data_IF_554779175188
#
_entry.id   IF_554779175188
#
_cell.length_a   1.000
_cell.length_b   1.000
_cell.length_c   1.000
_cell.angle_alpha   90.00
_cell.angle_beta   90.00
_cell.angle_gamma   90.00
#
_symmetry.space_group_name_H-M   'P 1'
#
loop_
_entity.id
_entity.type
_entity.pdbx_description
1 polymer ?
#
# COMPACT_ATOMS: atom_id res chain seq x y z
N UNK A 1 -18.50 39.43 -24.10
CA UNK A 1 -17.70 40.06 -24.71
C UNK A 1 -16.78 41.03 -22.89
N UNK A 2 -15.45 40.92 -22.97
CA UNK A 2 -15.42 41.44 -21.42
C UNK A 2 -15.08 42.80 -21.63
N UNK A 3 -14.99 43.66 -21.32
CA UNK A 3 -14.97 45.16 -21.49
C UNK A 3 -14.17 45.62 -19.76
N UNK A 4 -12.88 45.89 -20.94
CA UNK A 4 -11.98 46.27 -19.78
C UNK A 4 -12.11 47.78 -19.32
N UNK A 5 -12.65 48.49 -18.88
CA UNK A 5 -12.56 49.83 -17.85
C UNK A 5 -10.98 50.71 -17.44
N UNK A 6 -10.70 51.29 -18.25
CA UNK A 6 -9.60 52.14 -17.77
C UNK A 6 -9.29 52.89 -16.61
N UNK A 7 -8.72 53.02 -15.88
CA UNK A 7 -8.56 53.68 -14.85
C UNK A 7 -8.02 54.97 -14.78
N UNK A 8 -8.82 56.23 -15.35
CA UNK A 8 -8.59 57.41 -15.44
C UNK A 8 -8.38 58.14 -13.89
N UNK A 9 -7.53 59.16 -14.03
CA UNK A 9 -7.09 59.58 -12.41
C UNK A 9 -8.37 61.00 -12.30
N UNK A 10 -9.60 60.71 -11.55
CA UNK A 10 -10.70 61.14 -11.83
C UNK A 10 -10.86 62.47 -10.88
N UNK A 11 -9.55 63.13 -10.17
CA UNK A 11 -9.76 64.21 -9.23
C UNK A 11 -8.10 64.22 -9.50
N UNK A 12 -8.11 65.77 -9.96
CA UNK A 12 -6.40 66.63 -9.99
C UNK A 12 -7.08 67.40 -8.48
N UNK A 13 -6.01 67.60 -7.46
CA UNK A 13 -5.51 69.05 -6.92
C UNK A 13 -4.48 69.67 -7.59
N UNK A 14 -4.55 70.80 -7.48
CA UNK A 14 -3.41 71.12 -8.40
C UNK A 14 -2.31 71.40 -7.35
N UNK A 15 -1.57 71.26 -7.61
CA UNK A 15 -0.01 70.42 -6.77
C UNK A 15 0.65 71.13 -8.01
N UNK A 16 1.39 71.88 -8.24
CA UNK A 16 2.30 72.40 -9.06
C UNK A 16 3.51 72.10 -8.86
N UNK A 17 3.60 70.91 -9.40
CA UNK A 17 4.41 69.57 -9.59
C UNK A 17 4.96 69.99 -11.36
N UNK A 18 6.38 70.27 -12.19
CA UNK A 18 6.57 70.19 -13.33
C UNK A 18 7.20 68.55 -12.92
N UNK A 19 7.41 67.79 -14.43
CA UNK A 19 7.99 66.63 -13.95
C UNK A 19 7.45 65.28 -13.59
N UNK A 20 5.90 65.20 -13.29
CA UNK A 20 5.60 64.35 -12.88
C UNK A 20 5.38 63.27 -13.89
N UNK A 21 5.80 62.19 -13.95
CA UNK A 21 5.44 60.94 -15.01
C UNK A 21 4.63 59.52 -14.34
N UNK A 22 3.50 59.46 -15.22
CA UNK A 22 2.92 58.10 -14.64
C UNK A 22 2.75 56.76 -15.13
N UNK A 23 3.43 55.95 -14.67
CA UNK A 23 3.81 54.69 -15.24
C UNK A 23 2.73 53.76 -14.87
N UNK A 24 1.99 53.19 -16.26
CA UNK A 24 1.02 52.48 -16.15
C UNK A 24 1.38 50.68 -16.53
N UNK A 25 1.90 50.45 -15.41
CA UNK A 25 2.39 49.00 -15.43
C UNK A 25 1.03 47.74 -15.64
N UNK A 26 0.90 47.46 -16.64
CA UNK A 26 -0.59 46.57 -16.82
C UNK A 26 0.58 44.70 -16.83
N UNK A 27 0.34 44.04 -16.10
CA UNK A 27 0.83 42.79 -16.78
C UNK A 27 0.01 41.94 -17.56
N UNK A 28 0.35 41.38 -18.63
CA UNK A 28 0.00 40.89 -19.51
C UNK A 28 -1.24 39.52 -19.34
N UNK A 29 -2.32 39.78 -19.77
CA UNK A 29 -3.16 38.73 -19.66
C UNK A 29 -2.93 37.45 -19.88
N UNK A 30 -2.67 36.58 -18.24
CA UNK A 30 -2.04 35.31 -19.16
C UNK A 30 0.09 35.78 -19.16
N UNK A 31 0.41 36.78 -18.34
CA UNK A 31 1.81 37.28 -18.33
C UNK A 31 2.31 36.15 -17.53
N UNK A 32 3.83 36.83 -17.26
CA UNK A 32 4.95 36.30 -15.90
C UNK A 32 3.66 35.34 -14.42
N UNK A 33 4.08 34.47 -14.12
CA UNK A 33 3.03 34.12 -13.35
C UNK A 33 1.81 33.16 -12.96
N UNK A 34 1.16 33.97 -14.42
CA UNK A 34 -0.06 33.12 -14.39
C UNK A 34 -0.26 31.64 -14.54
N UNK A 35 0.92 30.52 -15.16
CA UNK A 35 1.06 29.27 -14.72
C UNK A 35 2.68 29.56 -14.21
N UNK A 36 3.08 29.17 -13.23
CA UNK A 36 4.24 29.00 -12.44
C UNK A 36 4.44 27.61 -13.07
N UNK A 37 3.89 26.50 -12.91
CA UNK A 37 4.15 25.19 -13.06
C UNK A 37 4.70 25.29 -14.56
N UNK A 38 4.33 25.70 -15.82
CA UNK A 38 4.01 25.84 -17.20
C UNK A 38 5.91 26.93 -17.29
N UNK A 39 5.70 27.65 -16.72
CA UNK A 39 6.73 28.83 -16.73
C UNK A 39 8.19 28.23 -16.22
N UNK A 40 8.79 27.85 -14.86
CA UNK A 40 8.80 27.52 -14.38
C UNK A 40 9.16 25.69 -14.84
N UNK A 41 8.75 25.27 -15.93
CA UNK A 41 9.29 23.82 -16.41
C UNK A 41 9.38 22.58 -15.32
N UNK A 42 7.93 22.72 -14.46
CA UNK A 42 7.23 21.90 -13.75
C UNK A 42 6.95 20.48 -14.66
N UNK A 43 7.97 19.89 -15.31
CA UNK A 43 7.84 18.62 -16.06
C UNK A 43 7.95 17.07 -15.23
N UNK A 44 8.06 16.92 -14.34
CA UNK A 44 8.06 15.94 -13.48
C UNK A 44 7.26 16.01 -12.15
N UNK A 45 7.23 14.36 -11.72
CA UNK A 45 6.40 14.50 -10.27
C UNK A 45 7.39 13.42 -9.95
N UNK A 46 7.77 13.86 -8.72
CA UNK A 46 8.59 12.99 -7.86
C UNK A 46 7.81 12.35 -6.72
N UNK A 47 7.94 10.96 -6.70
CA UNK A 47 7.20 10.58 -5.42
C UNK A 47 7.93 9.74 -4.96
N UNK A 48 8.27 9.81 -3.32
CA UNK A 48 8.93 9.28 -2.80
C UNK A 48 8.22 8.63 -1.38
N UNK A 49 8.86 7.29 -0.80
CA UNK A 49 8.27 6.54 -0.08
C UNK A 49 9.45 6.07 0.89
N UNK A 50 10.03 6.09 1.63
CA UNK A 50 10.66 5.74 2.68
C UNK A 50 10.20 4.65 3.92
N UNK A 51 10.71 3.67 3.19
CA UNK A 51 10.24 2.29 4.54
C UNK A 51 11.42 2.48 5.70
N UNK A 52 10.88 2.09 6.57
CA UNK A 52 11.51 1.51 7.67
C UNK A 52 11.31 0.46 8.97
N UNK A 53 12.44 -0.46 8.68
CA UNK A 53 11.98 -1.90 9.67
C UNK A 53 10.37 -2.35 9.61
N UNK A 54 9.29 -2.71 10.28
CA UNK A 54 8.19 -3.55 10.08
C UNK A 54 7.18 -2.15 9.32
N UNK A 55 7.37 -1.38 9.82
CA UNK A 55 6.38 0.25 9.25
C UNK A 55 4.94 0.11 9.85
N UNK A 56 4.71 -0.19 11.19
CA UNK A 56 3.44 -0.80 12.33
C UNK A 56 3.19 -2.07 12.41
N UNK A 57 4.53 -2.82 11.39
CA UNK A 57 4.39 -4.19 11.17
C UNK A 57 3.55 -4.63 9.90
N UNK A 58 2.90 -3.72 9.40
CA UNK A 58 2.43 -3.82 7.76
C UNK A 58 3.07 -4.02 6.65
N UNK A 59 4.75 -4.22 6.79
CA UNK A 59 5.55 -4.62 6.25
C UNK A 59 6.35 -5.38 6.61
N UNK A 60 6.12 -7.04 5.99
CA UNK A 60 7.48 -8.15 6.91
C UNK A 60 9.10 -7.28 6.84
N UNK A 61 10.21 -8.09 7.56
CA UNK A 61 11.41 -8.04 7.39
C UNK A 61 12.00 -9.13 7.37
N UNK A 62 10.73 -10.48 6.86
CA UNK A 62 11.63 -11.19 6.89
C UNK A 62 11.74 -12.05 5.80
N UNK A 63 11.00 -11.40 4.41
CA UNK A 63 10.88 -11.94 3.17
C UNK A 63 11.36 -10.96 2.54
N UNK A 64 11.90 -11.11 1.35
CA UNK A 64 11.99 -10.35 0.05
C UNK A 64 11.27 -9.96 -0.75
N UNK A 65 11.51 -8.65 -1.08
CA UNK A 65 10.11 -7.77 -2.29
C UNK A 65 11.11 -8.01 -3.88
N UNK A 66 10.40 -8.32 -4.76
CA UNK A 66 10.28 -8.47 -6.25
C UNK A 66 9.80 -7.29 -6.85
N UNK A 67 8.71 -6.55 -6.64
CA UNK A 67 8.05 -5.78 -7.25
C UNK A 67 7.48 -4.77 -6.52
N UNK A 68 8.00 -3.42 -7.11
CA UNK A 68 7.11 -1.85 -6.93
C UNK A 68 6.30 -1.64 -7.55
N UNK A 69 5.28 -0.95 -7.42
CA UNK A 69 4.07 -0.54 -8.17
C UNK A 69 3.07 0.47 -7.83
N UNK A 70 2.82 1.57 -8.19
CA UNK A 70 2.02 2.75 -8.04
C UNK A 70 0.25 2.26 -8.86
N UNK A 71 -0.57 2.65 -7.44
CA UNK A 71 -1.96 1.93 -7.24
C UNK A 71 -3.12 3.03 -7.01
N UNK A 72 -3.76 3.66 -8.01
CA UNK A 72 -4.64 4.59 -7.59
C UNK A 72 -5.74 4.07 -7.15
N UNK A 73 -5.89 4.73 -5.89
CA UNK A 73 -7.88 4.73 -5.36
C UNK A 73 -7.76 3.17 -4.80
N UNK A 74 -7.17 2.41 -4.31
CA UNK A 74 -7.23 1.03 -3.75
C UNK A 74 -8.24 1.62 -2.59
N UNK A 75 -9.52 0.39 -2.03
CA UNK A 75 -10.46 0.49 -1.28
C UNK A 75 -9.92 0.18 -0.08
N UNK A 76 -10.35 -0.06 0.74
CA UNK A 76 -10.47 -0.41 2.33
C UNK A 76 -10.81 -1.80 1.74
N UNK A 77 -11.01 -2.89 2.70
CA UNK A 77 -11.47 -4.73 2.40
C UNK A 77 -12.80 -4.84 2.60
N UNK A 78 -13.60 -4.99 2.31
CA UNK A 78 -14.82 -5.38 2.25
C UNK A 78 -15.80 -4.14 1.97
N UNK A 79 -15.10 -2.82 1.48
CA UNK A 79 -15.79 -1.69 1.29
C UNK A 79 -15.92 -1.05 -0.29
N UNK A 80 -16.14 0.17 -0.11
CA UNK A 80 -15.95 0.92 -1.69
C UNK A 80 -15.28 2.00 -1.48
N UNK A 81 -14.89 2.27 -0.23
CA UNK A 81 -14.09 3.23 0.34
C UNK A 81 -12.59 3.60 0.01
N UNK A 82 -12.15 4.78 -0.55
CA UNK A 82 -10.65 4.70 -0.95
C UNK A 82 -9.92 5.00 0.37
N UNK A 83 -9.20 3.72 0.51
CA UNK A 83 -7.99 3.32 1.11
C UNK A 83 -7.22 5.12 2.16
N UNK A 84 -6.98 5.35 3.30
CA UNK A 84 -6.17 6.39 3.52
C UNK A 84 -5.19 6.71 4.38
N UNK A 85 -4.99 5.44 4.73
CA UNK A 85 -3.64 5.21 6.04
C UNK A 85 -2.38 5.31 5.30
N UNK A 86 -1.19 5.41 6.14
CA UNK A 86 -0.37 5.95 6.12
C UNK A 86 0.15 4.29 4.92
N UNK A 87 0.30 3.36 5.72
CA UNK A 87 0.35 2.07 5.50
C UNK A 87 -0.51 0.57 5.77
N UNK A 88 -0.75 -0.05 5.11
CA UNK A 88 -1.58 -1.23 4.97
C UNK A 88 -0.99 -2.22 4.65
N UNK A 89 -1.90 -3.45 4.98
CA UNK A 89 -0.90 -5.01 5.03
C UNK A 89 -2.58 -5.30 3.58
N UNK A 90 -1.64 -6.25 2.72
CA UNK A 90 -2.64 -7.05 1.82
C UNK A 90 -2.25 -8.24 1.93
N UNK A 91 -1.25 -8.72 3.09
CA UNK A 91 -1.51 -10.69 3.15
C UNK A 91 -2.65 -10.87 4.53
N UNK A 92 -3.47 -12.16 4.05
CA UNK A 92 -4.18 -13.11 4.84
C UNK A 92 -3.35 -13.36 6.16
N UNK A 93 -3.87 -13.52 7.27
CA UNK A 93 -3.95 -13.99 8.35
C UNK A 93 -4.01 -14.61 8.70
N UNK A 94 -3.48 -16.02 9.63
CA UNK A 94 -4.49 -16.72 10.48
C UNK A 94 -3.47 -17.50 12.14
N UNK A 95 -4.54 -16.99 12.98
CA UNK A 95 -3.98 -17.43 14.07
C UNK A 95 -3.69 -18.77 14.46
N UNK A 96 -2.79 -19.43 14.84
CA UNK A 96 -3.00 -20.88 14.76
C UNK A 96 -2.64 -21.03 16.17
N UNK A 97 -3.23 -22.31 16.49
CA UNK A 97 -2.95 -23.24 17.51
C UNK A 97 -2.56 -24.67 17.60
N UNK A 98 -2.13 -25.10 18.50
CA UNK A 98 -1.09 -27.25 18.55
C UNK A 98 0.02 -26.35 17.59
N UNK A 99 0.84 -26.06 17.53
CA UNK A 99 1.84 -25.49 16.27
C UNK A 99 2.65 -26.32 16.76
N UNK A 100 3.41 -27.15 15.81
CA UNK A 100 4.72 -27.61 15.27
C UNK A 100 5.44 -27.35 14.32
N UNK A 101 6.60 -27.22 14.56
CA UNK A 101 7.88 -26.59 13.51
C UNK A 101 7.62 -25.48 13.60
N UNK A 102 8.07 -24.61 12.34
CA UNK A 102 8.37 -23.42 12.33
C UNK A 102 8.23 -23.32 10.05
N UNK A 103 7.40 -22.15 9.88
CA UNK A 103 7.09 -21.91 8.55
C UNK A 103 7.57 -21.26 7.95
N UNK A 104 8.45 -21.94 6.81
CA UNK A 104 9.40 -21.42 5.97
C UNK A 104 8.47 -20.24 5.04
N UNK A 105 9.55 -19.21 5.09
CA UNK A 105 9.07 -18.34 4.02
C UNK A 105 9.31 -18.96 2.83
N UNK A 106 8.05 -18.50 1.79
CA UNK A 106 8.08 -18.70 0.42
C UNK A 106 7.62 -20.47 0.17
N UNK A 107 6.92 -20.81 1.49
CA UNK A 107 6.64 -22.36 1.26
C UNK A 107 5.29 -22.31 1.07
N UNK A 108 4.75 -23.78 0.30
CA UNK A 108 3.36 -23.66 -0.15
C UNK A 108 2.52 -24.42 1.24
N UNK A 109 1.66 -24.21 1.69
CA UNK A 109 0.46 -24.40 2.87
C UNK A 109 -0.74 -25.10 2.01
N UNK A 110 -0.99 -26.33 3.06
CA UNK A 110 -2.19 -26.83 2.74
C UNK A 110 -2.97 -27.21 4.09
N UNK A 111 -4.43 -26.94 3.91
CA UNK A 111 -5.12 -26.94 4.65
C UNK A 111 -6.04 -28.78 4.41
N UNK A 112 -5.77 -29.65 5.41
CA UNK A 112 -6.65 -30.62 5.39
C UNK A 112 -8.02 -30.52 5.07
N UNK A 113 -8.85 -31.54 4.62
CA UNK A 113 -10.07 -31.81 4.39
C UNK A 113 -10.27 -30.54 3.25
N UNK A 114 -10.45 -29.05 3.45
CA UNK A 114 -10.64 -27.81 2.14
C UNK A 114 -9.72 -28.09 1.32
N UNK A 115 -8.98 -28.47 0.93
CA UNK A 115 -7.74 -28.41 0.07
C UNK A 115 -7.54 -27.14 -0.20
N UNK A 116 -7.58 -25.99 0.77
CA UNK A 116 -7.35 -24.76 0.93
C UNK A 116 -5.55 -24.35 0.38
N UNK A 117 -5.32 -24.08 -0.61
CA UNK A 117 -3.52 -23.63 -1.06
C UNK A 117 -2.91 -22.57 -0.42
N UNK A 118 -2.31 -22.18 -0.19
CA UNK A 118 -1.26 -20.72 -0.05
C UNK A 118 -0.38 -20.37 0.19
N UNK A 119 0.36 -19.19 0.07
CA UNK A 119 1.83 -18.86 0.44
C UNK A 119 2.20 -18.32 1.75
N UNK A 120 3.43 -18.98 2.28
CA UNK A 120 3.97 -18.17 3.23
C UNK A 120 4.34 -17.00 3.32
N UNK A 121 4.01 -16.16 3.56
CA UNK A 121 4.59 -14.86 3.57
C UNK A 121 5.76 -14.01 4.77
N UNK A 122 5.25 -14.56 5.75
CA UNK A 122 5.67 -14.44 6.93
C UNK A 122 5.06 -15.47 8.41
N UNK A 123 6.11 -15.58 9.08
CA UNK A 123 5.67 -16.54 10.71
C UNK A 123 5.90 -15.62 11.83
N UNK A 124 4.86 -15.10 12.12
CA UNK A 124 4.87 -14.66 13.59
C UNK A 124 5.07 -15.72 14.72
N UNK A 125 6.21 -16.01 15.13
CA UNK A 125 6.36 -17.45 16.57
C UNK A 125 5.84 -17.03 17.23
N UNK A 126 5.46 -15.28 17.93
CA UNK A 126 5.33 -14.51 19.34
C UNK A 126 3.83 -14.78 19.36
N UNK A 127 3.15 -14.34 18.56
CA UNK A 127 1.75 -14.65 18.54
C UNK A 127 1.14 -15.77 18.07
N UNK A 128 2.03 -16.60 17.31
CA UNK A 128 1.46 -17.90 16.44
C UNK A 128 0.62 -17.21 15.25
N UNK A 129 0.84 -16.17 14.19
CA UNK A 129 0.50 -15.38 13.52
C UNK A 129 0.96 -16.33 11.69
N UNK A 130 0.20 -16.45 11.52
CA UNK A 130 1.05 -17.43 9.93
C UNK A 130 0.57 -15.97 8.90
N UNK A 131 1.30 -15.15 8.07
CA UNK A 131 1.29 -14.58 6.97
C UNK A 131 1.10 -15.30 5.86
N UNK A 132 -0.20 -14.87 5.02
CA UNK A 132 0.06 -15.51 3.60
C UNK A 132 -1.12 -14.94 2.73
N UNK A 133 -0.65 -15.33 1.80
CA UNK A 133 -1.27 -14.53 0.34
C UNK A 133 -1.89 -16.06 -0.35
N UNK A 134 -3.55 -16.00 -1.13
CA UNK A 134 -3.61 -16.90 -2.32
C UNK A 134 -4.01 -15.82 -3.46
N UNK A 135 -3.49 -16.46 -4.34
CA UNK A 135 -2.99 -16.17 -6.31
C UNK A 135 -3.94 -17.12 -6.46
N UNK A 136 -4.57 -16.68 -7.60
CA UNK A 136 -5.25 -17.46 -8.46
C UNK A 136 -4.72 -18.45 -9.36
N UNK A 137 -3.50 -19.10 -8.96
CA UNK A 137 -2.89 -19.89 -9.57
C UNK A 137 -2.18 -20.96 -9.54
N UNK A 138 -2.19 -22.01 -9.45
CA UNK A 138 -1.89 -23.70 -9.03
C UNK A 138 -0.57 -23.25 -8.22
N UNK A 139 -0.51 -24.09 -6.85
CA UNK A 139 0.63 -23.80 -5.75
C UNK A 139 0.80 -22.39 -5.12
N UNK A 140 -0.12 -21.40 -5.90
CA UNK A 140 -0.05 -20.16 -4.99
C UNK A 140 -1.51 -19.89 -4.59
N UNK A 141 -2.74 -20.41 -4.74
CA UNK A 141 -3.60 -20.23 -4.35
C UNK A 141 -4.72 -21.26 -4.44
N UNK A 142 -4.81 -22.18 -5.81
CA UNK A 142 -5.77 -22.74 -5.91
C UNK A 142 -5.63 -24.51 -5.35
N UNK A 143 -6.41 -25.35 -5.36
CA UNK A 143 -6.35 -26.51 -4.65
C UNK A 143 -5.62 -27.31 -5.84
N UNK A 144 -4.49 -28.39 -5.72
CA UNK A 144 -3.84 -28.82 -6.36
C UNK A 144 -4.26 -29.75 -7.26
N UNK A 145 -5.75 -30.25 -6.80
CA UNK A 145 -6.65 -31.65 -7.42
C UNK A 145 -7.82 -30.79 -8.51
N UNK A 146 -8.34 -30.03 -7.76
CA UNK A 146 -9.22 -29.55 -8.67
C UNK A 146 -9.23 -28.40 -9.62
N UNK A 147 -7.79 -27.53 -9.27
CA UNK A 147 -7.69 -26.00 -9.67
C UNK A 147 -8.63 -24.81 -9.74
N UNK A 148 -9.48 -25.28 -8.45
CA UNK A 148 -10.03 -24.36 -8.09
C UNK A 148 -9.73 -23.07 -6.75
N UNK A 149 -10.25 -22.34 -6.89
CA UNK A 149 -9.83 -21.26 -5.45
C UNK A 149 -10.57 -21.51 -4.48
N UNK A 150 -9.83 -22.37 -3.70
CA UNK A 150 -10.79 -22.63 -1.95
C UNK A 150 -10.11 -21.75 -1.01
N UNK A 151 -11.11 -20.94 0.11
CA UNK A 151 -10.31 -20.27 1.02
C UNK A 151 -10.19 -21.12 2.20
N UNK A 152 -8.83 -20.77 2.81
CA UNK A 152 -8.70 -21.28 4.31
C UNK A 152 -10.34 -21.41 5.21
N UNK A 153 -10.49 -21.86 5.61
CA UNK A 153 -11.56 -22.17 7.07
C UNK A 153 -11.60 -23.18 7.99
N UNK A 154 -12.84 -22.95 8.77
CA UNK A 154 -12.45 -24.10 9.66
C UNK A 154 -11.35 -24.40 10.53
N UNK A 155 -11.19 -25.25 11.63
CA UNK A 155 -10.61 -25.61 12.32
C UNK A 155 -9.88 -27.20 11.86
N UNK A 156 -9.28 -26.70 10.49
CA UNK A 156 -8.29 -27.86 10.17
C UNK A 156 -7.27 -27.66 10.01
N UNK A 157 -6.38 -28.67 10.55
CA UNK A 157 -4.76 -28.67 10.18
C UNK A 157 -4.37 -28.22 9.31
N UNK A 158 -3.53 -27.30 9.09
CA UNK A 158 -2.18 -26.56 8.17
C UNK A 158 -1.40 -27.15 8.08
N UNK A 159 -0.52 -27.60 7.07
CA UNK A 159 1.01 -28.12 6.88
C UNK A 159 1.13 -27.61 5.59
N UNK A 160 2.98 -27.33 6.70
CA UNK A 160 3.73 -26.45 5.48
C UNK A 160 4.52 -27.76 4.57
N UNK A 161 4.96 -27.34 3.20
CA UNK A 161 4.89 -28.36 2.00
C UNK A 161 6.72 -28.53 2.91
N UNK A 162 7.58 -27.43 2.44
CA UNK A 162 8.96 -27.70 2.59
C UNK A 162 9.49 -28.34 4.45
N UNK A 163 8.59 -27.29 5.17
CA UNK A 163 8.95 -27.04 6.68
C UNK A 163 8.87 -28.38 7.61
N UNK A 164 7.49 -28.59 6.65
CA UNK A 164 6.54 -30.12 7.25
C UNK A 164 5.60 -29.61 8.60
N UNK A 165 6.30 -27.96 8.81
CA UNK A 165 5.30 -27.28 10.17
C UNK A 165 3.91 -27.70 9.89
N UNK A 166 3.56 -27.77 10.93
CA UNK A 166 1.64 -27.61 11.38
C UNK A 166 1.38 -26.96 12.49
N UNK A 167 0.19 -26.02 12.15
CA UNK A 167 -1.03 -25.73 13.11
C UNK A 167 -2.32 -25.56 12.25
N UNK A 168 -3.38 -25.39 13.14
CA UNK A 168 -4.82 -25.62 13.41
C UNK A 168 -5.08 -23.97 13.46
N UNK A 169 -5.96 -22.92 12.69
CA UNK A 169 -6.88 -22.20 12.99
C UNK A 169 -7.57 -22.40 14.24
N UNK A 170 -7.09 -21.02 14.91
CA UNK A 170 -7.75 -21.01 16.31
C UNK A 170 -9.21 -20.47 16.17
N UNK A 171 -10.45 -21.35 16.18
CA UNK A 171 -11.20 -21.20 16.29
C UNK A 171 -11.76 -19.99 17.28
N UNK A 172 -11.53 -20.41 18.44
CA UNK A 172 -11.53 -19.56 19.94
C UNK A 172 -10.78 -17.86 19.49
N UNK A 173 -10.62 -17.98 18.72
CA UNK A 173 -9.39 -16.18 18.19
C UNK A 173 -10.80 -15.50 17.87
N UNK A 174 -10.94 -14.82 18.57
CA UNK A 174 -12.26 -13.44 18.05
C UNK A 174 -11.61 -11.86 18.56
N UNK A 175 -10.73 -11.61 18.33
CA UNK A 175 -10.01 -10.85 19.59
C UNK A 175 -8.91 -10.03 18.38
N UNK A 176 -8.98 -8.58 19.21
CA UNK A 176 -7.71 -7.85 18.49
C UNK A 176 -6.46 -8.22 19.00
N UNK A 177 -5.42 -8.59 18.17
CA UNK A 177 -3.39 -9.15 18.56
C UNK A 177 -3.31 -7.37 18.44
N UNK A 178 -2.68 -6.69 19.28
CA UNK A 178 -1.33 -5.82 19.30
C UNK A 178 -0.10 -6.37 19.25
N UNK A 179 0.38 -5.84 17.56
CA UNK A 179 1.85 -6.50 17.10
C UNK A 179 3.13 -5.74 17.89
N UNK A 180 3.92 -5.81 18.19
CA UNK A 180 5.02 -4.73 18.90
C UNK A 180 5.34 -4.00 18.10
N UNK A 181 5.15 -3.97 17.00
CA UNK A 181 5.42 -2.32 15.72
C UNK A 181 4.01 -1.50 16.17
N UNK A 182 3.08 -2.16 16.84
CA UNK A 182 1.94 -1.36 17.42
C UNK A 182 0.41 -1.50 16.46
N UNK A 183 0.61 -1.81 15.63
CA UNK A 183 -0.89 -2.28 14.54
C UNK A 183 -1.48 -3.63 15.50
N UNK A 184 -2.74 -3.47 15.15
CA UNK A 184 -3.57 -4.76 15.42
C UNK A 184 -4.21 -5.14 14.35
N UNK A 185 -3.71 -6.88 14.64
CA UNK A 185 -4.75 -8.00 13.71
C UNK A 185 -6.00 -7.80 14.72
N UNK A 186 -7.44 -8.17 14.03
CA UNK A 186 -8.25 -8.08 14.26
C UNK A 186 -8.53 -9.86 13.68
N UNK A 187 -9.00 -10.99 14.94
CA UNK A 187 -9.18 -12.14 14.29
C UNK A 187 -10.89 -12.74 14.29
N UNK A 188 -11.20 -13.33 13.76
CA UNK A 188 -12.58 -13.98 13.60
C UNK A 188 -12.62 -15.20 13.28
N UNK A 189 -12.52 -16.40 14.74
CA UNK A 189 -12.81 -17.28 14.25
C UNK A 189 -11.17 -18.10 13.85
N UNK A 190 -9.94 -17.18 14.22
CA UNK A 190 -8.68 -17.27 13.64
C UNK A 190 -8.47 -16.87 12.57
N UNK A 191 -8.98 -16.50 11.67
CA UNK A 191 -8.54 -15.57 10.48
C UNK A 191 -8.84 -14.28 10.39
N UNK A 192 -7.80 -13.52 9.17
CA UNK A 192 -7.80 -11.92 9.61
C UNK A 192 -8.00 -11.83 7.87
N UNK A 193 -8.35 -10.74 7.64
CA UNK A 193 -8.40 -10.25 6.44
C UNK A 193 -7.24 -9.29 6.10
N UNK A 194 -7.26 -9.25 4.55
CA UNK A 194 -6.13 -8.25 4.26
C UNK A 194 -6.90 -6.28 4.98
N UNK A 195 -6.25 -5.54 4.63
CA UNK A 195 -6.67 -4.42 5.10
C UNK A 195 -7.39 -3.53 3.56
N UNK A 196 -6.59 -4.02 2.24
CA UNK A 196 -7.15 -3.32 1.21
C UNK A 196 -7.55 -4.43 0.66
N UNK A 197 -8.59 -3.97 -0.18
CA UNK A 197 -9.25 -5.04 -1.15
C UNK A 197 -8.82 -5.22 -2.22
N UNK A 198 -8.73 -6.81 -2.59
CA UNK A 198 -8.11 -7.51 -3.42
C UNK A 198 -8.65 -7.03 -4.61
N UNK A 199 -7.40 -6.41 -5.76
CA UNK A 199 -8.47 -6.31 -7.22
C UNK A 199 -9.18 -4.95 -7.32
N UNK A 200 -8.32 -3.84 -6.25
CA UNK A 200 -8.99 -2.87 -6.14
C UNK A 200 -8.37 -1.71 -6.86
N UNK A 201 -8.56 -0.73 -7.29
CA UNK A 201 -8.00 0.87 -7.65
C UNK A 201 -7.58 0.61 -8.81
N UNK A 202 -6.67 1.39 -9.49
CA UNK A 202 -5.88 1.09 -11.13
C UNK A 202 -4.62 1.25 -10.52
N UNK A 203 -3.78 0.11 -11.55
CA UNK A 203 -2.58 0.24 -11.75
C UNK A 203 -1.65 0.74 -12.79
N UNK A 204 -1.44 2.24 -12.17
CA UNK A 204 -0.86 3.17 -13.04
C UNK A 204 1.20 2.70 -13.68
N UNK A 205 1.48 1.82 -12.68
CA UNK A 205 2.99 1.53 -12.58
C UNK A 205 3.38 0.60 -12.27
N UNK A 206 4.08 -0.58 -12.69
CA UNK A 206 4.59 -1.37 -12.06
C UNK A 206 6.44 -1.44 -12.40
N UNK A 207 7.57 -2.38 -11.86
CA UNK A 207 8.92 -2.54 -11.63
C UNK A 207 8.85 -3.68 -11.54
N UNK A 208 9.35 -4.49 -11.96
CA UNK A 208 9.72 -5.92 -11.68
C UNK A 208 11.62 -5.94 -11.47
N UNK A 209 11.26 -6.33 -10.45
CA UNK A 209 13.74 -5.98 -9.91
C UNK A 209 13.86 -7.62 -9.37
N UNK A 210 14.85 -7.62 -9.40
CA UNK A 210 15.71 -8.81 -8.53
C UNK A 210 15.53 -8.80 -7.28
N UNK A 211 15.12 -9.75 -6.17
CA UNK A 211 14.80 -10.36 -5.12
C UNK A 211 15.79 -9.40 -4.10
N UNK A 212 15.27 -8.34 -3.15
CA UNK A 212 15.66 -7.61 -2.45
C UNK A 212 15.22 -7.97 -1.19
N UNK A 213 16.41 -8.47 -0.21
CA UNK A 213 15.88 -8.96 1.21
C UNK A 213 15.87 -8.05 1.80
N UNK A 214 14.88 -7.73 2.65
CA UNK A 214 14.81 -6.23 3.90
C UNK A 214 15.70 -7.03 5.08
N UNK A 215 16.05 -6.23 5.73
CA UNK A 215 16.27 -6.32 7.08
C UNK A 215 15.65 -4.99 8.31
N UNK A 216 15.84 -5.44 9.45
CA UNK A 216 15.63 -4.53 10.51
C UNK A 216 16.29 -3.74 10.62
N UNK A 217 17.51 -3.61 10.46
CA UNK A 217 18.60 -2.47 10.80
C UNK A 217 18.78 -1.81 8.61
N UNK A 218 17.78 -1.70 8.16
CA UNK A 218 17.55 -1.16 6.97
C UNK A 218 16.56 -0.26 6.57
N UNK A 219 17.37 1.07 6.32
CA UNK A 219 16.42 1.66 5.73
C UNK A 219 15.94 1.78 4.29
N UNK A 220 14.85 1.54 3.66
CA UNK A 220 14.66 1.71 2.13
C UNK A 220 14.13 2.63 1.39
N UNK A 221 14.57 3.63 0.56
CA UNK A 221 14.29 4.51 0.13
C UNK A 221 13.61 4.21 -1.24
N UNK A 222 12.35 4.45 -1.55
CA UNK A 222 11.84 4.15 -3.32
C UNK A 222 11.50 5.42 -3.92
N UNK A 223 12.58 5.79 -5.08
CA UNK A 223 11.77 7.32 -5.75
C UNK A 223 11.07 6.77 -7.25
N UNK A 224 10.27 7.23 -7.19
CA UNK A 224 9.80 7.33 -8.92
C UNK A 224 9.56 8.41 -9.27
N UNK A 225 10.34 8.72 -10.21
CA UNK A 225 10.02 9.85 -11.43
C UNK A 225 9.38 10.16 -12.72
N UNK A 226 8.05 11.20 -12.38
CA UNK A 226 7.38 10.54 -13.77
C UNK A 226 7.41 11.99 -14.68
N UNK A 227 7.37 11.58 -16.41
CA UNK A 227 7.51 13.09 -16.46
C UNK A 227 6.13 13.07 -17.32
N UNK A 228 5.77 13.95 -17.45
CA UNK A 228 3.90 14.46 -18.03
C UNK A 228 4.28 15.50 -19.22
#
# INVERSE_FOLDING_TARGET
>A
GYTFSDSALTTTANMNISGAAVDVIIAPKGGHGYNAVEELGGHYIMMNATITQAEGDDFTVANDFRRVGVVVNPYNYGTTTVASDSTLRMTKCIKLTSVSGTFDVDEKISQATTLAIGKVVDWDNSNSILYYQQEKYGDYGTATTTGAYVAFSGANEITGATSAATGTPDAAADSAVTLAGGNTITFTNGFANPELAPDSGEVIYIENRKPISRSSDQTEDIKLIVEF
#
